data_IF_663595008861
#
_entry.id   IF_663595008861
#
_cell.length_a   1.000
_cell.length_b   1.000
_cell.length_c   1.000
_cell.angle_alpha   90.00
_cell.angle_beta   90.00
_cell.angle_gamma   90.00
#
_symmetry.space_group_name_H-M   'P 1'
#
loop_
_entity.id
_entity.type
_entity.pdbx_description
1 polymer ?
#
# COMPACT_ATOMS: atom_id res chain seq x y z
N UNK A 1 -10.24 -8.06 -10.41
CA UNK A 1 -9.10 -8.70 -9.42
C UNK A 1 -7.82 -8.79 -9.64
N UNK A 2 -6.65 -8.67 -8.98
CA UNK A 2 -5.35 -8.68 -9.01
C UNK A 2 -5.39 -10.07 -8.67
N UNK A 3 -4.51 -11.22 -9.31
CA UNK A 3 -3.89 -12.46 -9.44
C UNK A 3 -2.96 -12.46 -7.93
N UNK A 4 -2.12 -11.23 -8.20
CA UNK A 4 -0.72 -11.35 -7.71
C UNK A 4 -0.68 -9.64 -6.71
N UNK A 5 0.62 -9.62 -6.05
CA UNK A 5 0.68 -8.40 -5.69
C UNK A 5 1.56 -7.87 -6.56
N UNK A 6 2.43 -8.12 -7.74
CA UNK A 6 2.78 -7.53 -8.37
C UNK A 6 1.64 -7.00 -9.39
N UNK A 7 0.55 -7.83 -9.99
CA UNK A 7 -0.69 -7.31 -10.54
C UNK A 7 -1.24 -6.02 -9.90
N UNK A 8 -1.42 -5.99 -8.32
CA UNK A 8 -1.87 -4.90 -7.52
C UNK A 8 -1.60 -3.51 -7.96
N UNK A 9 -0.26 -3.61 -7.83
CA UNK A 9 0.52 -2.34 -8.20
C UNK A 9 0.95 -2.06 -9.37
N UNK A 10 0.67 -2.93 -10.29
CA UNK A 10 0.76 -2.43 -12.21
C UNK A 10 -1.01 -1.69 -12.07
N UNK A 11 -1.44 -1.98 -11.52
CA UNK A 11 -3.09 -1.75 -11.67
C UNK A 11 -3.46 -0.50 -10.70
N UNK A 12 -2.90 -0.36 -9.93
CA UNK A 12 -3.19 0.52 -8.79
C UNK A 12 -3.60 1.90 -9.66
N UNK A 13 -2.39 2.04 -9.79
CA UNK A 13 -2.81 3.94 -10.60
C UNK A 13 -4.29 4.13 -11.20
N UNK A 14 -4.72 3.37 -11.97
CA UNK A 14 -5.98 3.25 -12.53
C UNK A 14 -6.87 2.94 -11.66
N UNK A 15 -6.63 1.91 -10.62
CA UNK A 15 -7.94 1.62 -10.58
C UNK A 15 -7.96 2.28 -8.27
N UNK A 16 -7.36 2.97 -8.31
CA UNK A 16 -7.56 3.90 -7.07
C UNK A 16 -8.73 4.73 -6.99
N UNK A 17 -9.61 4.65 -6.09
CA UNK A 17 -10.78 5.61 -6.53
C UNK A 17 -10.03 7.13 -6.16
N UNK A 18 -10.11 8.40 -6.54
CA UNK A 18 -10.14 9.01 -6.94
C UNK A 18 -10.74 9.86 -5.74
N UNK A 19 -12.05 9.62 -5.18
CA UNK A 19 -12.82 10.40 -4.06
C UNK A 19 -12.24 10.01 -2.83
N UNK A 20 -11.35 8.79 -2.89
CA UNK A 20 -10.68 8.60 -1.45
C UNK A 20 -9.36 9.20 -1.56
N UNK A 21 -8.62 9.29 -2.23
CA UNK A 21 -7.27 10.12 -2.46
C UNK A 21 -7.51 11.48 -2.75
N UNK A 22 -8.69 11.63 -2.18
CA UNK A 22 -8.74 13.94 -2.93
C UNK A 22 -8.04 14.50 -1.83
N UNK A 23 -7.34 14.99 -2.05
CA UNK A 23 -6.29 15.66 -0.81
C UNK A 23 -5.28 14.88 -0.13
N UNK A 24 -5.24 14.02 -0.74
CA UNK A 24 -3.46 12.91 -0.44
C UNK A 24 -2.74 13.47 -0.67
N UNK A 25 -1.33 13.59 -0.09
CA UNK A 25 -0.12 13.96 -0.65
C UNK A 25 0.80 13.09 0.08
N UNK A 26 0.61 12.33 0.13
CA UNK A 26 1.82 11.00 0.96
C UNK A 26 2.33 10.26 -0.56
N UNK A 27 3.45 9.26 0.78
CA UNK A 27 4.40 8.47 -0.58
C UNK A 27 4.38 7.12 0.47
N UNK A 28 4.21 6.13 -0.01
CA UNK A 28 4.30 5.03 0.73
C UNK A 28 5.50 3.84 -0.21
N UNK A 29 6.44 3.46 0.61
CA UNK A 29 7.31 2.35 0.51
C UNK A 29 6.81 0.73 0.79
N UNK A 30 6.65 -0.07 0.08
CA UNK A 30 6.65 -1.46 0.09
C UNK A 30 7.08 -2.46 0.20
N UNK A 31 7.55 -3.00 1.30
CA UNK A 31 8.66 -4.14 0.84
C UNK A 31 8.26 -5.51 1.40
N UNK A 32 7.89 -6.09 0.35
CA UNK A 32 6.65 -7.47 -0.10
C UNK A 32 7.81 -8.52 -0.06
N UNK A 33 8.42 -9.36 1.15
CA UNK A 33 9.24 -10.42 1.27
C UNK A 33 8.52 -11.74 -0.09
N UNK A 34 9.14 -11.94 -0.45
CA UNK A 34 8.74 -12.79 -2.13
C UNK A 34 8.30 -12.46 -3.16
N UNK A 35 7.90 -11.27 -3.45
CA UNK A 35 7.32 -10.46 -4.21
C UNK A 35 7.87 -9.19 -5.01
N UNK A 36 8.43 -8.55 -4.01
CA UNK A 36 9.56 -6.92 -4.79
C UNK A 36 9.05 -6.07 -3.50
N UNK A 37 9.68 -4.77 -4.22
CA UNK A 37 9.63 -3.44 -3.55
C UNK A 37 9.07 -2.66 -4.35
N UNK A 38 8.60 -1.68 -4.06
CA UNK A 38 7.37 -0.40 -4.62
C UNK A 38 7.34 0.64 -4.19
N UNK A 39 7.42 1.72 -4.52
CA UNK A 39 6.62 2.95 -3.87
C UNK A 39 5.60 3.78 -5.03
N UNK A 40 4.53 4.17 -3.81
CA UNK A 40 3.51 4.30 -4.29
C UNK A 40 3.52 5.86 -3.57
N UNK A 41 2.97 7.00 -4.43
CA UNK A 41 3.19 8.25 -4.09
C UNK A 41 2.05 8.87 -5.00
N UNK A 42 1.09 9.11 -3.78
CA UNK A 42 -0.26 9.82 -4.22
C UNK A 42 -0.12 11.46 -3.54
N UNK A 43 -0.67 12.28 -4.91
CA UNK A 43 -0.51 13.67 -4.73
C UNK A 43 -1.54 14.30 -5.62
N UNK A 44 -2.71 15.09 -5.18
CA UNK A 44 -4.05 15.53 -5.77
C UNK A 44 -4.42 14.19 -6.16
N UNK A 45 -4.78 13.28 -5.76
CA UNK A 45 -5.81 12.31 -6.09
C UNK A 45 -5.08 11.33 -7.13
N UNK A 46 -4.25 12.16 -7.50
CA UNK A 46 -3.29 11.23 -8.40
C UNK A 46 -2.50 9.86 -7.86
N UNK A 47 -2.59 9.02 -7.92
CA UNK A 47 -1.44 7.85 -8.03
C UNK A 47 -0.60 6.92 -8.84
N UNK A 48 0.88 6.81 -8.41
CA UNK A 48 1.77 6.81 -9.29
C UNK A 48 2.16 5.56 -8.76
N UNK A 49 2.85 4.60 -9.22
CA UNK A 49 3.86 3.58 -8.81
C UNK A 49 5.49 3.51 -9.10
N UNK A 50 6.18 3.74 -8.30
CA UNK A 50 7.70 3.21 -8.66
C UNK A 50 8.36 1.49 -8.17
N UNK A 51 9.26 1.28 -9.42
CA UNK A 51 9.82 0.16 -8.84
C UNK A 51 10.69 0.68 -7.75
N UNK A 52 11.21 -0.18 -6.23
CA UNK A 52 11.99 -0.13 -5.31
C UNK A 52 11.50 1.26 -4.39
N UNK A 53 12.18 0.90 -3.30
CA UNK A 53 11.74 1.46 -2.01
C UNK A 53 12.27 2.76 -2.25
N UNK A 54 11.83 4.09 -1.79
CA UNK A 54 12.18 5.33 -2.08
C UNK A 54 12.74 5.62 -0.18
N UNK A 55 13.44 6.09 0.12
CA UNK A 55 13.86 6.48 1.52
C UNK A 55 13.06 7.52 2.02
N UNK A 56 12.71 8.50 1.05
CA UNK A 56 11.96 9.60 1.18
C UNK A 56 10.58 9.55 1.50
N UNK A 57 10.14 8.24 1.40
CA UNK A 57 8.52 8.03 1.57
C UNK A 57 8.39 8.23 3.40
N UNK A 58 7.04 8.61 2.86
CA UNK A 58 6.05 9.06 4.31
C UNK A 58 6.35 7.98 5.16
N UNK A 59 5.86 6.66 4.66
CA UNK A 59 5.58 5.32 5.75
C UNK A 59 6.31 3.99 4.27
N UNK A 60 7.09 3.29 5.43
CA UNK A 60 7.41 1.97 5.04
C UNK A 60 6.21 0.47 5.41
N UNK A 61 6.17 0.22 4.59
CA UNK A 61 5.09 -0.89 4.77
C UNK A 61 5.75 -2.68 4.54
N UNK A 62 5.76 -3.37 5.34
CA UNK A 62 6.60 -4.44 5.40
C UNK A 62 6.00 -5.97 5.57
N UNK A 63 5.85 -6.59 5.17
CA UNK A 63 4.76 -7.93 4.82
C UNK A 63 4.95 -8.59 3.99
N UNK A 64 4.72 -9.92 4.58
CA UNK A 64 4.58 -11.26 3.26
C UNK A 64 4.18 -11.43 2.37
N UNK A 65 4.75 -11.56 0.86
CA UNK A 65 3.76 -12.09 -0.10
C UNK A 65 2.44 -12.65 0.50
N UNK A 66 2.13 -13.52 0.84
CA UNK A 66 1.39 -13.89 1.52
C UNK A 66 0.04 -13.39 2.25
N UNK A 67 0.48 -12.74 3.13
CA UNK A 67 0.03 -11.45 4.42
C UNK A 67 -0.56 -10.59 3.25
N UNK A 68 0.05 -9.71 2.46
CA UNK A 68 -0.09 -8.74 1.62
C UNK A 68 -1.06 -9.42 0.43
N UNK A 69 -0.90 -10.70 -0.18
CA UNK A 69 -2.36 -10.61 -0.83
C UNK A 69 -3.35 -10.88 -0.65
N UNK A 70 -3.69 -11.37 1.03
CA UNK A 70 -4.66 -11.64 1.55
C UNK A 70 -5.31 -9.95 1.50
N UNK A 71 -4.70 -8.75 2.02
CA UNK A 71 -4.97 -7.78 2.52
C UNK A 71 -5.68 -6.90 1.24
N UNK A 72 -5.16 -7.24 -0.18
CA UNK A 72 -5.47 -7.07 -1.39
C UNK A 72 -6.67 -8.04 -1.65
N UNK A 73 -6.76 -9.04 -1.57
CA UNK A 73 -8.00 -9.94 -2.37
C UNK A 73 -9.15 -9.36 -1.03
N UNK A 74 -8.90 -8.53 0.23
CA UNK A 74 -9.65 -8.21 0.89
C UNK A 74 -10.09 -9.19 1.76
N UNK A 75 -9.74 -10.06 2.08
CA UNK A 75 -9.29 -11.41 2.89
C UNK A 75 -8.91 -11.04 4.40
N UNK A 76 -7.77 -10.07 4.68
CA UNK A 76 -7.40 -9.70 5.91
C UNK A 76 -7.19 -8.10 5.90
N UNK A 77 -7.74 -7.55 6.54
CA UNK A 77 -7.77 -6.07 6.70
C UNK A 77 -6.14 -5.90 7.59
N UNK A 78 -6.08 -4.78 6.75
CA UNK A 78 -4.23 -4.16 6.95
C UNK A 78 -3.97 -3.81 8.15
N UNK A 79 -5.36 -3.23 8.94
CA UNK A 79 -5.34 -2.99 10.23
C UNK A 79 -5.05 -3.76 11.33
N UNK A 80 -6.04 -4.61 11.52
CA UNK A 80 -5.61 -6.15 11.92
C UNK A 80 -4.09 -6.86 11.59
N UNK A 81 -3.95 -6.87 10.77
CA UNK A 81 -2.82 -7.39 10.51
C UNK A 81 -1.65 -6.34 10.85
N UNK A 82 -1.59 -5.88 10.98
CA UNK A 82 -0.69 -4.83 11.67
C UNK A 82 -0.68 -4.89 13.46
N UNK A 83 -1.90 -4.95 13.87
CA UNK A 83 -1.98 -5.15 14.90
C UNK A 83 -1.56 -6.51 15.78
N UNK A 84 -1.43 -7.40 14.72
CA UNK A 84 -0.90 -9.02 15.23
C UNK A 84 0.31 -8.75 14.79
N UNK A 85 0.97 -8.12 14.04
CA UNK A 85 1.85 -7.89 13.84
C UNK A 85 2.70 -8.81 12.55
N UNK A 86 1.58 -8.98 11.88
CA UNK A 86 1.55 -9.62 10.57
C UNK A 86 2.11 -8.59 9.03
N UNK A 87 1.71 -7.09 9.92
CA UNK A 87 1.85 -6.20 8.46
C UNK A 87 2.96 -4.89 9.43
N UNK A 88 3.89 -4.73 9.18
CA UNK A 88 4.92 -3.74 10.01
C UNK A 88 5.40 -2.44 9.06
N UNK A 89 5.01 -1.70 10.22
CA UNK A 89 4.93 -0.19 9.50
C UNK A 89 5.35 1.09 10.08
N UNK A 90 6.52 1.46 9.05
CA UNK A 90 7.99 2.73 9.88
C UNK A 90 7.24 4.17 9.11
N UNK A 91 7.54 4.81 10.36
CA UNK A 91 7.16 6.48 9.75
C UNK A 91 5.97 6.87 10.21
N UNK A 92 5.52 7.84 9.72
CA UNK A 92 4.12 8.91 9.83
C UNK A 92 2.95 8.58 9.70
N UNK A 93 2.80 7.42 11.12
CA UNK A 93 1.48 6.82 11.22
C UNK A 93 0.05 7.31 11.20
N UNK A 94 -0.09 8.95 10.28
CA UNK A 94 -1.12 9.30 10.04
C UNK A 94 -1.51 9.37 8.65
N UNK A 95 0.12 9.27 8.14
CA UNK A 95 -0.23 8.62 6.86
C UNK A 95 -0.51 7.16 6.52
N UNK A 96 -0.09 6.22 7.32
CA UNK A 96 -0.27 4.83 7.43
C UNK A 96 -1.89 5.01 7.25
N UNK A 97 -2.45 5.77 8.48
CA UNK A 97 -3.76 5.85 9.10
C UNK A 97 -4.32 5.99 7.25
N UNK A 98 -4.34 6.59 6.62
CA UNK A 98 -4.49 7.07 4.89
C UNK A 98 -4.35 6.03 3.97
N UNK A 99 -3.42 5.09 3.69
CA UNK A 99 -3.29 3.92 3.10
C UNK A 99 -4.12 2.98 2.94
N UNK A 100 -5.26 3.39 4.18
CA UNK A 100 -5.85 2.21 4.11
C UNK A 100 -7.03 2.63 3.25
N UNK A 101 -6.86 3.84 2.46
CA UNK A 101 -7.97 4.30 1.71
C UNK A 101 -7.65 3.54 0.41
N UNK A 102 -6.36 3.09 -0.07
CA UNK A 102 -6.05 2.41 -0.87
C UNK A 102 -6.42 0.95 -1.41
N UNK A 103 -6.98 0.49 -0.58
CA UNK A 103 -7.24 -1.08 -0.15
C UNK A 103 -8.43 -1.31 -0.16
N UNK A 104 -9.35 -2.58 -1.19
CA UNK A 104 -10.39 -2.89 -1.04
C UNK A 104 -10.58 -3.11 0.39
N UNK A 105 -11.94 -2.95 0.78
CA UNK A 105 -11.85 -3.15 2.39
C UNK A 105 -13.57 -3.84 2.27
#
# INVERSE_FOLDING_TARGET
MPGTVQEFFETLPSEADMSKTEGMNNSYAFDIEGAGQWTVKVADGNVSVHDGVDDAADCTISASQEIFGKIIAGEQNATSAYMTGKLKLKGDMGAAMKLQKLFPS
#
